data_IF_979051871525
#
_entry.id   IF_979051871525
#
_cell.length_a   1.000
_cell.length_b   1.000
_cell.length_c   1.000
_cell.angle_alpha   90.00
_cell.angle_beta   90.00
_cell.angle_gamma   90.00
#
_symmetry.space_group_name_H-M   'P 1'
#
loop_
_entity.id
_entity.type
_entity.pdbx_description
1 polymer ?
#
# COMPACT_ATOMS: atom_id res chain seq x y z
N UNK A 1 5.28 37.12 -33.92
CA UNK A 1 4.20 36.77 -33.42
C UNK A 1 4.92 34.91 -33.03
N UNK A 2 5.31 34.99 -31.69
CA UNK A 2 5.67 33.78 -31.32
C UNK A 2 5.29 33.62 -29.51
N UNK A 3 3.99 32.70 -29.59
CA UNK A 3 3.67 32.74 -28.17
C UNK A 3 2.72 31.84 -28.18
N UNK A 4 2.91 30.63 -28.42
CA UNK A 4 2.19 29.43 -28.34
C UNK A 4 2.70 28.28 -28.05
N UNK A 5 3.77 28.24 -27.35
CA UNK A 5 4.29 26.61 -27.01
C UNK A 5 4.61 26.84 -25.25
N UNK A 6 3.38 27.17 -24.60
CA UNK A 6 3.58 26.69 -22.94
C UNK A 6 2.68 26.29 -22.21
N UNK A 7 1.94 25.52 -23.17
CA UNK A 7 0.56 25.34 -22.20
C UNK A 7 0.75 23.85 -22.43
N UNK A 8 1.05 23.03 -22.65
CA UNK A 8 1.20 21.45 -22.91
C UNK A 8 2.39 20.62 -21.87
N UNK A 9 2.71 21.68 -20.94
CA UNK A 9 3.80 21.17 -20.20
C UNK A 9 3.06 20.53 -18.49
N UNK A 10 1.65 21.56 -18.32
CA UNK A 10 1.63 20.98 -17.08
C UNK A 10 0.11 20.22 -16.69
N UNK A 11 0.03 19.67 -17.79
CA UNK A 11 -0.97 18.15 -17.91
C UNK A 11 -0.36 16.70 -17.44
N UNK A 12 0.95 16.59 -16.72
CA UNK A 12 1.56 15.05 -16.16
C UNK A 12 1.64 14.73 -15.09
N UNK A 13 0.91 15.61 -14.20
CA UNK A 13 0.99 15.67 -12.81
C UNK A 13 0.05 14.87 -11.65
N UNK A 14 -0.97 14.32 -12.82
CA UNK A 14 -2.13 14.04 -11.85
C UNK A 14 -2.67 12.47 -12.09
N UNK A 15 -2.01 11.32 -12.39
CA UNK A 15 -2.30 9.55 -12.67
C UNK A 15 -1.76 8.86 -11.27
N UNK A 16 -1.57 9.52 -10.03
CA UNK A 16 -1.13 8.30 -9.24
C UNK A 16 -2.12 9.52 -7.79
N UNK A 17 -3.31 9.02 -8.09
CA UNK A 17 -4.07 9.21 -6.79
C UNK A 17 -3.79 7.74 -6.28
N UNK A 18 -3.23 8.15 -4.75
CA UNK A 18 -2.48 7.13 -4.21
C UNK A 18 -3.90 6.30 -3.57
N UNK A 19 -3.91 5.56 -3.43
CA UNK A 19 -4.68 4.02 -3.43
C UNK A 19 -5.15 4.07 -1.63
N UNK A 20 -4.39 4.96 -1.05
CA UNK A 20 -4.84 5.11 0.99
C UNK A 20 -6.36 4.59 1.02
N UNK A 21 -7.46 5.65 0.29
CA UNK A 21 -8.87 5.45 0.45
C UNK A 21 -8.72 3.89 0.16
N UNK A 22 -8.63 2.84 -0.71
CA UNK A 22 -8.77 1.59 -0.97
C UNK A 22 -7.95 0.93 -0.03
N UNK A 23 -6.52 1.25 0.34
CA UNK A 23 -6.07 0.43 1.83
C UNK A 23 -6.48 1.21 3.27
N UNK A 24 -7.11 1.91 3.60
CA UNK A 24 -8.17 2.24 4.74
C UNK A 24 -9.46 1.13 4.75
N UNK A 25 -10.28 1.50 3.46
CA UNK A 25 -11.34 0.56 3.42
C UNK A 25 -11.21 -1.33 3.33
N UNK A 26 -10.13 -1.71 2.58
CA UNK A 26 -9.67 -2.88 2.70
C UNK A 26 -9.37 -3.45 4.09
N UNK A 27 -8.41 -2.63 5.62
CA UNK A 27 -8.26 -3.15 6.47
C UNK A 27 -9.15 -3.08 7.34
N UNK A 28 -10.21 -1.88 7.65
CA UNK A 28 -11.30 -1.95 7.97
C UNK A 28 -12.49 -3.19 7.58
N UNK A 29 -12.23 -3.76 6.36
CA UNK A 29 -13.24 -5.23 6.19
C UNK A 29 -12.51 -6.43 6.68
N UNK A 30 -11.16 -6.41 6.26
CA UNK A 30 -10.40 -7.34 6.26
C UNK A 30 -9.40 -7.72 6.68
N UNK A 31 -8.87 -6.64 7.95
CA UNK A 31 -7.82 -6.40 8.92
C UNK A 31 -8.25 -7.40 9.86
N UNK A 32 -6.71 -7.80 10.52
CA UNK A 32 -6.85 -8.29 11.70
C UNK A 32 -7.75 -7.14 13.01
N UNK A 33 -8.42 -7.56 13.46
CA UNK A 33 -9.38 -7.14 14.73
C UNK A 33 -7.85 -6.42 15.77
N UNK A 34 -8.92 -5.44 16.13
CA UNK A 34 -7.64 -4.41 16.35
C UNK A 34 -8.24 -3.16 17.79
N UNK A 35 -8.03 -3.84 18.97
CA UNK A 35 -8.50 -2.52 19.96
C UNK A 35 -8.62 -0.94 20.00
N UNK A 36 -7.50 -0.64 19.13
CA UNK A 36 -7.20 0.73 18.22
C UNK A 36 -7.54 1.01 17.15
N UNK A 37 -7.63 2.30 17.22
CA UNK A 37 -8.08 2.73 15.96
C UNK A 37 -7.36 2.69 14.95
N UNK A 38 -8.00 2.97 13.77
CA UNK A 38 -6.85 1.97 12.24
C UNK A 38 -5.86 2.69 12.17
N UNK A 39 -4.51 2.52 11.84
CA UNK A 39 -3.35 3.21 11.80
C UNK A 39 -2.96 2.47 10.60
N UNK A 40 -2.95 3.46 9.75
CA UNK A 40 -2.65 3.71 8.23
C UNK A 40 -1.57 4.05 7.42
N UNK A 41 -0.81 3.74 7.27
CA UNK A 41 0.89 3.93 6.72
C UNK A 41 1.38 3.51 5.26
N UNK A 42 1.75 4.32 4.25
CA UNK A 42 2.02 4.27 3.24
C UNK A 42 1.77 5.43 2.06
N UNK A 43 2.05 5.46 0.56
CA UNK A 43 2.07 3.99 0.32
C UNK A 43 3.98 4.36 0.60
N UNK A 44 4.40 2.77 0.29
CA UNK A 44 5.84 2.66 -0.02
C UNK A 44 5.30 1.75 -1.32
N UNK A 45 6.53 2.07 -2.18
CA UNK A 45 6.58 1.42 -3.54
C UNK A 45 7.39 0.05 -4.07
N UNK A 46 6.96 -0.91 -4.42
CA UNK A 46 7.23 -2.13 -4.68
C UNK A 46 7.58 -2.23 -5.77
N UNK A 47 8.99 -2.16 -6.25
CA UNK A 47 8.80 -2.40 -7.82
C UNK A 47 8.80 -3.98 -8.25
N UNK A 48 7.93 -4.11 -9.65
CA UNK A 48 8.02 -5.39 -10.51
C UNK A 48 9.22 -6.58 -10.05
N UNK A 49 9.04 -7.57 -9.80
CA UNK A 49 10.19 -8.35 -9.84
C UNK A 49 10.54 -8.35 -7.83
N UNK A 50 10.34 -7.30 -7.41
CA UNK A 50 10.73 -6.90 -6.34
C UNK A 50 10.55 -8.27 -5.57
N UNK A 51 11.39 -8.99 -4.66
CA UNK A 51 10.23 -9.92 -3.29
C UNK A 51 10.13 -8.95 -1.77
N UNK A 52 9.16 -9.28 -1.86
CA UNK A 52 8.23 -8.63 -0.35
C UNK A 52 8.87 -9.71 0.66
N UNK A 53 9.13 -9.57 1.91
CA UNK A 53 9.08 -10.03 3.05
C UNK A 53 8.79 -9.69 4.57
N UNK A 54 8.95 -10.34 5.42
CA UNK A 54 8.28 -9.84 6.59
C UNK A 54 9.63 -8.93 7.09
N UNK A 55 9.16 -8.83 8.63
CA UNK A 55 10.20 -7.61 8.96
C UNK A 55 11.05 -8.47 9.84
N UNK A 56 11.20 -10.15 10.04
CA UNK A 56 11.79 -10.98 10.08
C UNK A 56 12.80 -11.69 8.78
N UNK A 57 12.57 -11.28 7.87
CA UNK A 57 12.84 -11.45 6.37
C UNK A 57 12.66 -12.73 5.83
N UNK A 58 11.29 -13.45 6.81
CA UNK A 58 10.34 -14.42 5.62
C UNK A 58 9.94 -13.90 4.19
N UNK A 59 10.37 -14.81 3.46
CA UNK A 59 9.47 -14.47 2.05
C UNK A 59 8.25 -14.65 1.88
N UNK A 60 7.56 -13.52 1.54
CA UNK A 60 5.69 -12.99 1.80
C UNK A 60 5.59 -13.78 0.06
N UNK A 61 5.84 -12.41 -0.72
CA UNK A 61 5.67 -12.60 -2.22
C UNK A 61 6.32 -11.80 -3.32
N UNK A 62 6.13 -12.18 -4.76
CA UNK A 62 6.39 -11.26 -5.51
C UNK A 62 6.16 -10.51 -6.39
N UNK A 63 5.80 -9.72 -7.06
CA UNK A 63 4.60 -9.13 -8.11
C UNK A 63 5.05 -9.49 -9.33
N UNK A 64 4.52 -9.56 -10.32
CA UNK A 64 4.82 -9.12 -12.04
C UNK A 64 4.57 -7.81 -12.47
N UNK A 65 4.02 -6.72 -11.66
CA UNK A 65 4.01 -5.59 -11.28
C UNK A 65 4.46 -4.49 -10.63
N UNK A 66 4.43 -3.51 -10.83
CA UNK A 66 4.68 -2.21 -9.92
C UNK A 66 3.16 -2.14 -8.63
N UNK A 67 3.76 -2.39 -7.64
CA UNK A 67 3.14 -2.18 -6.65
C UNK A 67 3.01 -1.41 -5.42
N UNK A 68 1.90 -0.58 -5.00
CA UNK A 68 1.69 0.08 -3.67
C UNK A 68 1.17 -0.83 -2.52
N UNK A 69 2.37 -0.51 -1.33
CA UNK A 69 2.65 -1.52 -0.54
C UNK A 69 2.00 -0.37 0.78
N UNK A 70 0.72 -0.55 1.51
CA UNK A 70 0.23 -0.14 2.42
C UNK A 70 -0.27 -1.21 3.64
N UNK A 71 0.74 -0.42 4.97
CA UNK A 71 0.81 -1.13 6.05
C UNK A 71 -0.70 -1.07 7.37
N UNK A 72 -0.63 -1.46 8.08
CA UNK A 72 -1.97 -0.99 9.04
C UNK A 72 -1.30 -1.69 10.25
N UNK A 73 -1.44 -0.94 11.72
CA UNK A 73 -0.79 -1.23 12.85
C UNK A 73 -1.78 -1.58 13.50
N UNK A 74 -1.72 -2.36 14.45
CA UNK A 74 -2.63 -2.55 15.95
C UNK A 74 -2.29 -3.60 16.98
N UNK A 75 -3.15 -3.36 17.91
CA UNK A 75 -2.79 -4.54 18.67
C UNK A 75 -3.92 -4.77 19.58
N UNK A 76 -4.33 -6.85 19.65
CA UNK A 76 -5.44 -7.12 20.10
C UNK A 76 -5.36 -7.72 21.97
N UNK A 77 -6.07 -7.67 22.57
CA UNK A 77 -6.07 -7.67 24.52
C UNK A 77 -4.51 -7.65 24.33
N UNK A 78 -3.17 -8.14 24.48
CA UNK A 78 -1.78 -7.83 24.94
C UNK A 78 -0.82 -8.61 23.41
N UNK A 79 -1.42 -8.82 22.15
CA UNK A 79 -0.39 -8.64 21.46
C UNK A 79 -0.38 -7.47 20.20
N UNK A 80 0.87 -6.99 19.60
CA UNK A 80 0.49 -6.36 18.59
C UNK A 80 0.60 -6.80 16.91
N UNK A 81 0.45 -6.47 16.30
CA UNK A 81 0.41 -6.67 14.71
C UNK A 81 1.14 -5.78 14.11
N UNK A 82 1.25 -5.99 12.95
CA UNK A 82 1.30 -4.91 11.64
C UNK A 82 1.69 -6.04 10.17
N UNK A 83 0.18 -5.88 9.61
CA UNK A 83 -0.11 -5.98 8.22
C UNK A 83 0.18 -5.33 7.10
N UNK A 84 0.24 -5.74 5.96
CA UNK A 84 0.71 -5.15 5.04
C UNK A 84 -0.42 -5.16 3.73
N UNK A 85 -0.86 -4.67 2.94
CA UNK A 85 -1.74 -4.62 1.92
C UNK A 85 -1.27 -4.05 0.73
N UNK A 86 -0.65 -5.13 -0.67
CA UNK A 86 -0.25 -4.67 -1.77
C UNK A 86 -1.54 -4.77 -2.56
N UNK A 87 -1.75 -3.29 -3.39
CA UNK A 87 -2.10 -2.90 -4.27
C UNK A 87 -2.10 -2.50 -5.79
N UNK A 88 -2.86 -3.06 -6.66
CA UNK A 88 -2.19 -2.61 -8.19
C UNK A 88 -1.80 -0.97 -7.92
N UNK A 89 -1.46 -0.05 -8.59
CA UNK A 89 -1.74 1.15 -8.43
C UNK A 89 -2.69 1.97 -9.61
N UNK A 90 -2.73 0.84 -10.79
CA UNK A 90 -3.55 1.40 -11.54
C UNK A 90 -4.95 1.24 -11.33
N UNK A 91 -5.52 0.10 -10.48
CA UNK A 91 -7.10 -0.33 -9.87
C UNK A 91 -7.21 0.12 -8.59
N UNK A 92 -6.14 -0.15 -8.08
CA UNK A 92 -6.19 0.02 -6.20
C UNK A 92 -7.01 -1.12 -5.52
N UNK A 93 -7.07 -2.38 -6.42
CA UNK A 93 -7.49 -3.50 -6.20
C UNK A 93 -6.03 -4.60 -5.39
N UNK A 94 -6.68 -5.04 -4.15
CA UNK A 94 -5.40 -5.65 -3.93
C UNK A 94 -5.29 -7.19 -4.41
N UNK A 95 -4.32 -7.12 -4.17
CA UNK A 95 -3.29 -8.43 -4.97
C UNK A 95 -3.15 -9.33 -3.78
N UNK A 96 -2.34 -9.18 -2.92
CA UNK A 96 -1.87 -9.51 -1.26
C UNK A 96 -2.25 -9.06 0.02
N UNK A 97 -2.78 -10.05 1.17
CA UNK A 97 -2.13 -9.22 2.23
C UNK A 97 -2.20 -10.15 3.24
N UNK A 98 -0.61 -9.47 3.94
CA UNK A 98 0.19 -10.34 4.99
C UNK A 98 0.19 -9.88 6.14
N UNK A 99 0.37 -10.60 7.10
CA UNK A 99 0.74 -10.08 8.29
C UNK A 99 2.64 -9.98 8.69
N UNK A 100 3.01 -9.00 8.29
CA UNK A 100 4.38 -8.54 8.04
C UNK A 100 5.35 -9.17 9.50
N UNK A 101 4.67 -8.59 10.56
CA UNK A 101 5.21 -8.61 12.09
C UNK A 101 4.03 -9.04 12.79
N UNK A 102 4.44 -9.58 14.16
CA UNK A 102 3.15 -10.01 15.40
C UNK A 102 4.31 -10.52 16.75
N UNK A 103 3.88 -10.20 17.52
CA UNK A 103 4.29 -10.86 19.16
C UNK A 103 4.08 -12.32 18.82
#
# INVERSE_FOLDING_TARGET
MKLIISVALILSCNTYASCFSSAESFFQRNGQPSDRPLDVSGPEFLPAGTAFYSERGHYLDKFSIDTEVFYNKGSFHSGWFKEAVILDPTTCLALGTYTVAAE
#
